data_IF_530480937034
#
_entry.id   IF_530480937034
#
_cell.length_a   1.000
_cell.length_b   1.000
_cell.length_c   1.000
_cell.angle_alpha   90.00
_cell.angle_beta   90.00
_cell.angle_gamma   90.00
#
_symmetry.space_group_name_H-M   'P 1'
#
loop_
_entity.id
_entity.type
_entity.pdbx_description
1 polymer ?
#
# COMPACT_ATOMS: atom_id res chain seq x y z
N UNK A 1 -40.80 24.43 -75.16
CA UNK A 1 -41.29 23.39 -74.40
C UNK A 1 -40.05 22.46 -73.88
N UNK A 2 -39.21 21.87 -74.35
CA UNK A 2 -38.50 20.57 -73.75
C UNK A 2 -37.44 21.39 -72.61
N UNK A 3 -37.07 22.62 -72.93
CA UNK A 3 -35.58 23.13 -72.11
C UNK A 3 -36.70 23.76 -70.57
N UNK A 4 -37.98 24.19 -70.17
CA UNK A 4 -38.48 24.50 -69.38
C UNK A 4 -38.93 22.92 -68.14
N UNK A 5 -39.48 22.08 -69.26
CA UNK A 5 -39.60 20.46 -68.58
C UNK A 5 -38.49 19.64 -67.96
N UNK A 6 -37.13 20.35 -68.74
CA UNK A 6 -35.59 19.83 -68.25
C UNK A 6 -35.61 20.54 -66.98
N UNK A 7 -35.44 21.85 -67.08
CA UNK A 7 -35.55 22.82 -65.44
C UNK A 7 -36.45 22.25 -64.58
N UNK A 8 -37.58 22.24 -64.31
CA UNK A 8 -38.34 21.64 -63.75
C UNK A 8 -38.20 20.38 -63.21
N UNK A 9 -38.05 19.09 -64.17
CA UNK A 9 -37.44 17.79 -63.57
C UNK A 9 -36.18 18.29 -62.84
N UNK A 10 -34.93 19.26 -62.84
CA UNK A 10 -33.96 18.97 -62.33
C UNK A 10 -34.21 19.69 -60.56
N UNK A 11 -35.12 20.51 -60.87
CA UNK A 11 -35.23 21.06 -59.87
C UNK A 11 -35.93 20.55 -59.14
N UNK A 12 -37.24 19.68 -59.05
CA UNK A 12 -37.46 18.45 -58.75
C UNK A 12 -36.56 17.52 -57.88
N UNK A 13 -35.73 16.95 -58.91
CA UNK A 13 -34.96 16.35 -57.97
C UNK A 13 -33.38 17.15 -57.22
N UNK A 14 -33.62 17.95 -57.13
CA UNK A 14 -33.01 18.44 -56.24
C UNK A 14 -34.22 18.64 -55.10
N UNK A 15 -35.12 19.22 -54.99
CA UNK A 15 -36.02 19.36 -53.93
C UNK A 15 -36.11 17.63 -53.42
N UNK A 16 -36.73 16.87 -53.98
CA UNK A 16 -36.66 15.33 -53.49
C UNK A 16 -35.00 15.15 -52.56
N UNK A 17 -34.00 15.20 -53.45
CA UNK A 17 -32.78 14.80 -52.79
C UNK A 17 -32.41 15.76 -50.96
N UNK A 18 -32.76 16.92 -51.71
CA UNK A 18 -32.77 17.83 -50.53
C UNK A 18 -33.90 17.67 -49.00
N UNK A 19 -34.62 17.39 -49.48
CA UNK A 19 -36.08 16.98 -48.63
C UNK A 19 -35.57 15.46 -48.10
N UNK A 20 -34.63 14.58 -48.84
CA UNK A 20 -34.39 13.42 -48.07
C UNK A 20 -32.67 13.56 -47.33
N UNK A 21 -32.37 13.95 -48.01
CA UNK A 21 -31.34 14.22 -46.86
C UNK A 21 -31.67 15.18 -45.56
N UNK A 22 -32.69 15.81 -45.76
CA UNK A 22 -33.17 16.61 -44.34
C UNK A 22 -33.94 15.72 -43.17
N UNK A 23 -34.53 14.96 -44.37
CA UNK A 23 -35.54 13.88 -43.44
C UNK A 23 -34.46 13.20 -42.83
N UNK A 24 -33.38 12.71 -43.42
CA UNK A 24 -32.07 11.58 -42.93
C UNK A 24 -31.77 12.16 -41.55
N UNK A 25 -31.39 13.60 -41.58
CA UNK A 25 -30.65 14.42 -40.65
C UNK A 25 -31.71 14.61 -39.22
N UNK A 26 -32.76 15.40 -39.73
CA UNK A 26 -34.21 14.82 -39.17
C UNK A 26 -33.92 13.85 -37.83
N UNK A 27 -34.16 12.39 -38.69
CA UNK A 27 -34.22 10.64 -38.28
C UNK A 27 -32.99 10.71 -37.15
N UNK A 28 -31.75 10.90 -38.13
CA UNK A 28 -30.67 10.13 -37.50
C UNK A 28 -29.58 11.32 -37.14
N UNK A 29 -28.68 12.52 -37.41
CA UNK A 29 -28.14 13.52 -37.07
C UNK A 29 -28.53 13.78 -35.89
N UNK A 30 -29.43 14.92 -35.73
CA UNK A 30 -29.83 14.88 -34.27
C UNK A 30 -29.58 14.49 -33.07
N UNK A 31 -29.53 12.92 -33.20
CA UNK A 31 -29.46 12.12 -32.19
C UNK A 31 -28.24 11.29 -31.98
N UNK A 32 -27.14 12.14 -32.68
CA UNK A 32 -25.59 11.40 -32.44
C UNK A 32 -24.81 13.13 -32.09
N UNK A 33 -23.35 12.80 -31.11
CA UNK A 33 -22.97 13.56 -30.55
C UNK A 33 -21.57 13.06 -30.74
N UNK A 34 -20.97 13.48 -31.60
CA UNK A 34 -19.26 12.84 -32.04
C UNK A 34 -18.08 13.94 -32.02
N UNK A 35 -17.05 13.36 -31.14
CA UNK A 35 -15.75 13.59 -31.18
C UNK A 35 -14.74 13.20 -31.51
N UNK A 36 -13.52 13.98 -32.12
CA UNK A 36 -12.24 13.74 -32.41
C UNK A 36 -11.05 13.43 -31.66
N UNK A 37 -11.82 14.67 -30.39
CA UNK A 37 -10.51 14.68 -29.27
C UNK A 37 -10.84 13.51 -28.00
N UNK A 38 -10.70 11.90 -28.48
CA UNK A 38 -10.81 11.29 -27.86
C UNK A 38 -9.28 10.67 -27.11
N UNK A 39 -9.33 9.44 -26.40
CA UNK A 39 -7.81 9.30 -25.63
C UNK A 39 -8.57 7.85 -24.86
N UNK A 40 -7.46 7.03 -25.33
CA UNK A 40 -7.18 5.69 -24.29
C UNK A 40 -6.26 6.09 -23.34
N UNK A 41 -7.48 6.51 -21.96
CA UNK A 41 -7.20 6.75 -20.30
C UNK A 41 -6.58 5.10 -19.88
N UNK A 42 -5.78 5.07 -18.99
CA UNK A 42 -5.46 3.73 -18.11
C UNK A 42 -4.67 4.33 -17.18
N UNK A 43 -4.88 3.17 -15.75
CA UNK A 43 -3.84 2.90 -14.56
C UNK A 43 -2.20 3.15 -15.20
N UNK A 44 -1.92 4.22 -14.52
CA UNK A 44 -0.41 4.21 -14.45
C UNK A 44 0.35 3.71 -12.76
N UNK A 45 0.70 2.42 -13.09
CA UNK A 45 0.86 2.32 -12.03
C UNK A 45 2.31 2.40 -11.74
N UNK A 46 2.76 2.89 -11.00
CA UNK A 46 4.41 3.14 -10.75
C UNK A 46 5.14 2.57 -9.99
N UNK A 47 6.11 1.80 -10.42
CA UNK A 47 6.97 0.95 -9.26
C UNK A 47 8.08 1.95 -9.04
N UNK A 48 8.18 2.32 -7.21
CA UNK A 48 9.14 3.11 -7.04
C UNK A 48 9.52 1.96 -5.38
N UNK A 49 11.35 2.12 -5.01
CA UNK A 49 11.69 1.33 -3.92
C UNK A 49 11.17 1.85 -2.28
N UNK A 50 11.17 0.77 -1.90
CA UNK A 50 10.73 1.22 -0.14
C UNK A 50 12.51 1.52 0.79
N UNK A 51 13.12 0.89 -0.14
CA UNK A 51 14.65 1.52 0.54
C UNK A 51 15.29 1.95 -0.78
N UNK A 52 16.85 2.34 0.55
CA UNK A 52 17.87 2.63 -0.30
C UNK A 52 18.45 1.73 -0.67
N UNK A 53 18.91 1.82 -1.97
CA UNK A 53 20.27 0.71 -2.44
C UNK A 53 20.48 0.89 -3.48
N UNK A 54 21.33 0.20 -4.09
CA UNK A 54 21.90 0.12 -5.52
C UNK A 54 21.27 -1.00 -6.30
N UNK A 55 20.77 -0.96 -7.42
CA UNK A 55 20.51 -1.71 -8.49
C UNK A 55 20.84 -2.71 -8.87
N UNK A 56 20.89 -4.11 -8.89
CA UNK A 56 21.92 -4.93 -8.81
C UNK A 56 20.98 -5.90 -10.59
N UNK A 57 20.24 -5.84 -10.37
CA UNK A 57 19.40 -6.62 -11.17
C UNK A 57 18.07 -6.08 -11.66
N UNK A 58 17.65 -5.81 -13.45
CA UNK A 58 16.34 -6.14 -13.17
C UNK A 58 15.76 -7.04 -14.50
N UNK A 59 14.74 -7.37 -14.29
CA UNK A 59 14.30 -8.67 -15.36
C UNK A 59 13.35 -8.46 -15.84
N UNK A 60 12.60 -7.32 -16.21
CA UNK A 60 11.97 -6.60 -17.69
C UNK A 60 12.16 -5.23 -17.85
N UNK A 61 11.93 -5.10 -19.20
CA UNK A 61 12.26 -4.13 -19.95
C UNK A 61 10.87 -3.42 -20.73
N UNK A 62 11.50 -2.08 -21.03
CA UNK A 62 10.18 -1.74 -22.18
C UNK A 62 9.66 -2.25 -22.64
N UNK A 63 8.09 -2.43 -23.18
CA UNK A 63 7.49 -3.66 -23.76
C UNK A 63 7.12 -4.92 -23.15
N UNK A 64 7.75 -5.57 -22.00
CA UNK A 64 7.58 -6.31 -21.57
C UNK A 64 6.25 -6.43 -20.76
N UNK A 65 5.32 -8.34 -21.32
CA UNK A 65 4.36 -8.34 -20.21
C UNK A 65 5.09 -8.83 -18.65
N UNK A 66 4.24 -8.44 -17.66
CA UNK A 66 4.43 -9.13 -16.59
C UNK A 66 3.42 -9.22 -15.60
N UNK A 67 3.81 -10.64 -14.86
CA UNK A 67 2.39 -10.67 -14.05
C UNK A 67 2.31 -10.10 -12.23
N UNK A 68 1.18 -9.76 -12.10
CA UNK A 68 1.61 -9.51 -10.28
C UNK A 68 2.62 -10.75 -9.74
N UNK A 69 2.90 -9.79 -8.88
CA UNK A 69 4.17 -10.80 -8.21
C UNK A 69 5.50 -11.16 -8.86
N UNK A 70 5.62 -10.84 -10.14
CA UNK A 70 6.65 -11.20 -10.66
C UNK A 70 7.67 -10.35 -10.05
N UNK A 71 9.03 -10.65 -9.67
CA UNK A 71 10.50 -9.38 -9.46
C UNK A 71 10.53 -9.12 -10.79
N UNK A 72 10.30 -7.56 -10.65
CA UNK A 72 11.18 -6.59 -11.76
C UNK A 72 12.33 -6.06 -11.65
N UNK A 73 12.68 -5.76 -9.85
CA UNK A 73 14.26 -5.09 -9.72
C UNK A 73 14.99 -5.67 -8.67
N UNK A 74 16.05 -5.82 -8.46
CA UNK A 74 16.44 -6.46 -7.83
C UNK A 74 17.51 -5.54 -6.97
N UNK A 75 17.09 -5.08 -5.39
CA UNK A 75 18.62 -4.09 -5.21
C UNK A 75 19.60 -5.27 -4.53
N UNK A 76 21.00 -4.55 -4.47
CA UNK A 76 22.09 -5.28 -3.91
C UNK A 76 21.54 -5.31 -1.96
N UNK A 77 21.39 -6.34 -1.44
CA UNK A 77 21.20 -7.25 -0.41
C UNK A 77 21.93 -6.96 0.49
N UNK A 78 23.26 -6.64 0.15
CA UNK A 78 24.32 -6.99 1.07
C UNK A 78 24.21 -6.59 2.45
N UNK A 79 23.98 -4.87 2.57
CA UNK A 79 23.60 -4.03 3.85
C UNK A 79 22.26 -4.30 4.38
N UNK A 80 21.39 -4.85 3.52
CA UNK A 80 20.32 -5.52 4.45
C UNK A 80 20.19 -6.59 5.03
N UNK A 81 20.54 -7.48 4.19
CA UNK A 81 21.37 -8.60 4.95
C UNK A 81 22.26 -8.76 6.26
N UNK A 82 23.45 -8.26 6.08
CA UNK A 82 24.24 -7.61 7.74
C UNK A 82 23.35 -7.18 8.66
N UNK A 83 22.42 -6.06 8.40
CA UNK A 83 21.64 -5.81 9.12
C UNK A 83 20.54 -6.63 9.89
N UNK A 84 19.75 -7.61 9.22
CA UNK A 84 19.00 -9.19 9.68
C UNK A 84 19.90 -9.47 10.66
N UNK A 85 21.29 -10.47 10.22
CA UNK A 85 21.95 -10.87 10.97
C UNK A 85 22.26 -10.15 12.46
N UNK A 86 22.91 -9.13 12.45
CA UNK A 86 22.97 -8.39 13.21
C UNK A 86 21.96 -8.54 14.48
N UNK A 87 20.78 -8.02 13.69
CA UNK A 87 19.30 -8.23 14.79
C UNK A 87 19.05 -9.53 15.36
N UNK A 88 19.35 -10.31 14.21
CA UNK A 88 19.41 -11.53 14.75
C UNK A 88 20.14 -12.21 16.19
N UNK A 89 21.58 -11.62 16.13
CA UNK A 89 22.69 -12.17 17.25
C UNK A 89 22.00 -11.06 18.06
N UNK A 90 21.30 -9.59 18.11
CA UNK A 90 20.87 -9.02 19.43
C UNK A 90 20.07 -9.85 20.02
N UNK A 91 19.07 -9.94 19.43
CA UNK A 91 18.12 -10.99 19.69
C UNK A 91 18.60 -12.52 20.71
N UNK A 92 19.08 -12.86 20.06
CA UNK A 92 19.81 -14.38 20.74
C UNK A 92 20.17 -13.79 22.23
N UNK A 93 21.20 -12.62 22.16
CA UNK A 93 21.60 -12.05 23.45
C UNK A 93 20.73 -11.68 24.36
N UNK A 94 19.65 -10.84 23.96
CA UNK A 94 19.03 -10.31 24.77
C UNK A 94 18.05 -12.22 25.37
N UNK A 95 17.35 -12.60 24.85
CA UNK A 95 17.18 -14.04 25.47
C UNK A 95 17.77 -14.50 26.28
N UNK A 96 19.38 -14.94 26.15
CA UNK A 96 19.88 -15.59 27.43
C UNK A 96 20.22 -14.89 28.40
N UNK A 97 20.40 -13.12 28.38
CA UNK A 97 20.02 -11.82 29.42
C UNK A 97 19.36 -12.12 30.19
N UNK A 98 17.64 -12.53 29.40
CA UNK A 98 16.49 -12.56 29.96
C UNK A 98 16.39 -14.31 30.76
N UNK A 99 17.16 -15.07 30.17
CA UNK A 99 17.12 -16.35 31.46
C UNK A 99 18.04 -16.42 31.94
N UNK A 100 19.17 -15.58 31.98
CA UNK A 100 20.07 -14.89 33.10
C UNK A 100 19.71 -15.29 34.41
N UNK A 101 18.49 -13.42 34.29
CA UNK A 101 17.66 -13.24 35.30
C UNK A 101 16.80 -14.28 35.75
N UNK A 102 15.94 -14.85 34.99
CA UNK A 102 15.44 -15.50 35.53
C UNK A 102 15.95 -17.00 36.51
N UNK A 103 17.34 -17.26 35.88
CA UNK A 103 17.79 -18.53 36.67
C UNK A 103 18.70 -17.59 38.29
N UNK A 104 18.60 -16.33 38.56
CA UNK A 104 19.10 -15.59 39.11
C UNK A 104 18.06 -15.36 40.28
N UNK A 105 16.22 -15.09 39.55
CA UNK A 105 15.73 -15.02 40.44
C UNK A 105 15.10 -16.74 41.15
N UNK A 106 15.32 -17.64 40.62
CA UNK A 106 15.30 -19.11 40.88
C UNK A 106 16.20 -19.47 42.27
N UNK A 107 17.33 -18.87 41.72
CA UNK A 107 18.54 -18.94 43.14
C UNK A 107 18.51 -18.26 44.52
N UNK A 108 17.56 -16.88 44.02
CA UNK A 108 16.76 -16.01 45.06
C UNK A 108 15.91 -16.88 45.70
N UNK A 109 14.94 -17.52 45.33
CA UNK A 109 13.80 -18.72 46.02
C UNK A 109 14.36 -19.56 46.83
N UNK A 110 15.64 -19.90 46.07
CA UNK A 110 16.34 -21.09 46.95
C UNK A 110 17.07 -20.82 47.85
N UNK A 111 17.34 -19.37 48.24
CA UNK A 111 18.02 -18.26 49.00
C UNK A 111 16.86 -18.03 50.05
N UNK A 112 16.26 -17.74 49.80
CA UNK A 112 14.84 -17.61 50.94
C UNK A 112 13.93 -18.78 51.89
N UNK A 113 14.28 -19.81 50.69
CA UNK A 113 13.72 -21.24 51.61
C UNK A 113 15.05 -21.68 52.58
N UNK A 114 15.78 -21.25 52.45
CA UNK A 114 16.98 -21.79 53.66
C UNK A 114 17.12 -20.98 54.37
N UNK A 115 16.77 -19.94 54.06
CA UNK A 115 17.14 -18.48 55.83
C UNK A 115 15.62 -19.14 56.54
N UNK A 116 14.29 -19.61 55.55
CA UNK A 116 13.50 -19.93 56.46
C UNK A 116 13.51 -21.22 57.10
N UNK A 117 14.55 -22.36 56.60
CA UNK A 117 14.85 -23.32 57.25
C UNK A 117 15.95 -23.07 58.93
N UNK A 118 16.69 -21.92 58.57
CA UNK A 118 17.67 -21.29 59.46
C UNK A 118 16.63 -21.05 60.45
N UNK A 119 15.47 -19.90 60.44
CA UNK A 119 14.39 -19.22 60.96
C UNK A 119 14.28 -20.36 62.02
N UNK A 120 13.05 -21.46 61.47
CA UNK A 120 12.56 -22.67 62.18
C UNK A 120 13.55 -23.37 62.88
N UNK A 121 14.85 -23.56 62.48
CA UNK A 121 15.82 -24.20 63.60
C UNK A 121 15.89 -23.22 64.88
N UNK A 122 16.33 -21.76 64.51
CA UNK A 122 16.11 -21.04 65.57
C UNK A 122 15.06 -20.77 66.51
N UNK A 123 14.11 -20.38 66.44
CA UNK A 123 12.46 -20.61 66.67
C UNK A 123 12.22 -21.89 67.54
N UNK A 124 13.12 -23.39 66.99
CA UNK A 124 12.72 -24.43 68.25
C UNK A 124 13.49 -24.73 68.99
N UNK A 125 14.75 -24.33 68.92
CA UNK A 125 16.05 -23.93 69.89
C UNK A 125 15.79 -23.04 70.86
N UNK A 126 15.16 -22.02 71.06
CA UNK A 126 14.41 -21.10 71.80
C UNK A 126 13.48 -21.86 72.38
N UNK A 127 12.32 -22.24 71.23
CA UNK A 127 11.07 -23.06 72.33
C UNK A 127 11.86 -24.10 73.26
N UNK A 128 12.35 -24.72 72.94
CA UNK A 128 13.28 -25.74 73.61
C UNK A 128 13.90 -25.24 75.22
N UNK A 129 14.91 -24.50 75.05
CA UNK A 129 15.70 -23.66 76.13
C UNK A 129 13.93 -22.75 77.11
N UNK A 130 13.29 -21.97 76.50
CA UNK A 130 12.08 -21.94 77.45
C UNK A 130 11.51 -22.63 78.09
N UNK A 131 11.23 -23.80 77.45
CA UNK A 131 10.58 -25.54 78.38
C UNK A 131 11.18 -25.85 79.03
N UNK A 132 12.28 -25.48 79.38
CA UNK A 132 13.30 -25.81 80.61
C UNK A 132 13.90 -24.73 81.06
N UNK A 133 13.66 -23.46 81.50
CA UNK A 133 14.09 -22.54 81.81
C UNK A 133 13.46 -22.58 83.48
N UNK A 134 11.91 -23.13 84.04
CA UNK A 134 11.91 -23.21 85.15
C UNK A 134 12.74 -24.43 85.74
N UNK A 135 13.03 -25.53 85.14
CA UNK A 135 13.82 -26.08 85.81
C UNK A 135 15.15 -25.37 86.34
N UNK A 136 15.84 -24.73 86.06
CA UNK A 136 16.81 -24.16 86.78
C UNK A 136 17.85 -24.37 85.48
N UNK A 137 17.92 -25.14 84.68
CA UNK A 137 19.01 -25.68 83.87
C UNK A 137 19.37 -24.98 82.13
N UNK A 138 18.94 -24.15 82.40
CA UNK A 138 19.22 -22.91 81.27
C UNK A 138 19.56 -21.78 82.21
N UNK A 139 20.68 -21.05 81.64
CA UNK A 139 20.97 -19.64 82.27
C UNK A 139 20.44 -18.56 81.49
N UNK A 140 19.85 -17.26 82.17
CA UNK A 140 19.22 -16.36 81.41
C UNK A 140 20.14 -15.84 80.32
N UNK A 141 21.70 -15.90 80.34
CA UNK A 141 22.22 -15.40 79.42
C UNK A 141 21.96 -16.32 77.64
N UNK A 142 22.07 -17.65 78.44
CA UNK A 142 22.10 -18.42 77.43
C UNK A 142 20.53 -18.57 76.83
N UNK A 143 19.45 -18.08 77.06
CA UNK A 143 18.47 -17.64 77.04
C UNK A 143 18.27 -16.57 76.03
N UNK A 144 18.75 -15.39 76.57
CA UNK A 144 18.84 -14.37 75.65
C UNK A 144 19.42 -14.51 74.18
N UNK A 145 20.89 -15.34 74.26
CA UNK A 145 21.19 -15.41 73.21
C UNK A 145 20.33 -16.41 72.05
N UNK A 146 19.60 -17.05 72.72
CA UNK A 146 18.57 -18.09 71.27
C UNK A 146 17.46 -16.93 71.09
N UNK A 147 17.19 -15.92 71.56
CA UNK A 147 16.21 -14.63 71.69
C UNK A 147 17.25 -13.43 70.53
N UNK A 148 18.32 -13.58 70.65
CA UNK A 148 19.04 -12.75 69.25
C UNK A 148 19.37 -13.71 68.57
N UNK A 149 19.85 -14.91 68.37
CA UNK A 149 19.69 -15.91 67.39
C UNK A 149 18.42 -15.68 66.62
N UNK A 150 17.17 -15.86 66.80
CA UNK A 150 16.03 -15.67 66.42
C UNK A 150 15.70 -14.36 65.94
N UNK A 151 16.16 -13.26 66.32
CA UNK A 151 16.11 -11.80 65.84
C UNK A 151 17.03 -11.85 64.33
N UNK A 152 18.29 -12.16 64.64
CA UNK A 152 18.76 -12.32 63.39
C UNK A 152 18.56 -13.02 62.23
N UNK A 153 18.18 -14.36 62.57
CA UNK A 153 17.60 -14.99 61.69
C UNK A 153 16.63 -14.65 60.75
N UNK A 154 15.60 -13.86 61.55
CA UNK A 154 14.31 -13.12 61.05
C UNK A 154 14.49 -12.25 59.46
N UNK A 155 15.65 -10.91 60.65
CA UNK A 155 16.40 -9.99 59.62
C UNK A 155 16.87 -9.98 58.61
N UNK A 156 17.77 -11.67 58.86
CA UNK A 156 18.33 -12.67 57.50
C UNK A 156 17.32 -12.98 56.55
N UNK A 157 15.98 -13.48 56.64
CA UNK A 157 15.07 -14.19 55.89
C UNK A 157 14.35 -13.08 55.51
N UNK A 158 13.97 -11.35 56.12
CA UNK A 158 13.84 -10.21 55.31
C UNK A 158 14.37 -9.88 54.47
N UNK A 159 15.81 -9.77 54.50
CA UNK A 159 16.50 -9.24 53.70
C UNK A 159 16.81 -10.16 52.61
N UNK A 160 16.61 -11.37 52.45
CA UNK A 160 16.55 -12.58 51.57
C UNK A 160 14.77 -12.27 50.56
N UNK A 161 13.85 -12.28 51.39
CA UNK A 161 12.91 -11.43 50.77
C UNK A 161 12.99 -10.66 49.87
N UNK A 162 13.38 -9.39 50.41
CA UNK A 162 13.64 -8.38 49.95
C UNK A 162 14.20 -8.58 48.62
N UNK A 163 15.66 -9.03 48.66
CA UNK A 163 16.38 -9.21 47.69
C UNK A 163 15.83 -9.79 46.32
N UNK A 164 14.90 -11.19 46.67
CA UNK A 164 13.94 -12.07 45.94
C UNK A 164 13.49 -10.74 45.02
N UNK A 165 12.28 -9.81 45.65
CA UNK A 165 11.52 -9.10 45.58
C UNK A 165 12.16 -8.02 44.36
N UNK A 166 13.13 -7.35 44.60
CA UNK A 166 14.21 -6.68 43.62
C UNK A 166 14.58 -7.49 42.57
N UNK A 167 14.61 -9.00 42.83
CA UNK A 167 15.05 -9.81 40.94
C UNK A 167 13.54 -10.16 40.61
N UNK A 168 12.72 -10.48 41.03
CA UNK A 168 11.39 -10.68 40.46
C UNK A 168 10.89 -10.04 39.53
N UNK A 169 11.22 -8.37 40.05
CA UNK A 169 10.47 -7.46 39.44
C UNK A 169 11.42 -6.86 37.92
N UNK A 170 12.21 -7.64 37.73
CA UNK A 170 13.21 -7.78 37.03
C UNK A 170 12.95 -8.85 35.60
N UNK A 171 12.52 -9.64 36.04
CA UNK A 171 11.82 -10.61 34.92
C UNK A 171 10.11 -10.23 34.97
N UNK A 172 9.72 -9.56 35.87
CA UNK A 172 8.06 -9.38 35.95
C UNK A 172 7.10 -10.33 36.05
N UNK A 173 6.96 -11.35 36.50
CA UNK A 173 6.72 -12.83 36.28
C UNK A 173 6.00 -13.82 34.71
N UNK A 174 6.54 -12.86 33.88
CA UNK A 174 6.50 -12.89 32.57
C UNK A 174 7.38 -14.13 32.24
N UNK A 175 6.72 -14.59 30.43
CA UNK A 175 7.24 -15.88 30.15
C UNK A 175 8.60 -14.86 29.48
N UNK A 176 9.81 -15.71 28.60
CA UNK A 176 11.18 -15.38 28.16
C UNK A 176 10.58 -14.37 27.13
N UNK A 177 9.86 -15.16 26.34
CA UNK A 177 9.08 -14.75 25.15
C UNK A 177 7.75 -13.45 24.93
N UNK A 178 7.92 -13.17 26.31
CA UNK A 178 6.73 -12.22 26.91
C UNK A 178 7.18 -10.95 27.07
N UNK A 179 9.00 -10.80 27.44
CA UNK A 179 9.90 -10.49 28.66
C UNK A 179 9.97 -8.67 27.53
N UNK A 180 9.53 -7.17 27.92
CA UNK A 180 9.70 -6.54 27.28
C UNK A 180 11.01 -6.36 25.97
N UNK A 181 11.91 -6.55 26.68
CA UNK A 181 13.40 -6.37 25.55
C UNK A 181 13.32 -7.27 25.02
N UNK A 182 13.11 -8.60 25.22
CA UNK A 182 12.68 -9.95 23.85
C UNK A 182 12.02 -9.56 22.88
N UNK A 183 10.64 -8.89 23.23
CA UNK A 183 9.95 -8.06 22.23
C UNK A 183 10.50 -6.85 21.30
N UNK A 184 11.41 -6.19 21.86
CA UNK A 184 11.54 -5.07 21.32
C UNK A 184 12.86 -5.60 20.75
N UNK A 185 13.52 -6.62 20.84
CA UNK A 185 14.64 -7.06 19.92
C UNK A 185 14.07 -7.81 18.84
N UNK A 186 13.02 -8.58 19.08
CA UNK A 186 11.99 -9.05 18.02
C UNK A 186 11.44 -8.29 17.04
N UNK A 187 11.16 -7.18 17.92
CA UNK A 187 10.63 -6.20 16.58
C UNK A 187 11.81 -5.36 15.83
N UNK A 188 13.44 -5.19 15.97
CA UNK A 188 14.31 -5.13 15.21
C UNK A 188 14.10 -5.93 14.63
N UNK A 189 14.28 -7.50 14.69
CA UNK A 189 14.52 -8.60 13.57
C UNK A 189 13.48 -8.11 12.50
N UNK A 190 12.15 -7.94 13.03
CA UNK A 190 10.82 -8.11 12.02
C UNK A 190 11.21 -6.85 11.26
N UNK A 191 11.52 -5.84 11.32
CA UNK A 191 12.33 -4.16 10.81
C UNK A 191 13.54 -4.74 10.02
N UNK A 192 14.23 -5.42 10.31
CA UNK A 192 15.27 -5.63 9.21
C UNK A 192 15.38 -6.60 8.32
N UNK A 193 14.27 -7.61 8.80
CA UNK A 193 13.45 -8.74 7.64
C UNK A 193 12.65 -7.65 6.31
N UNK A 194 12.17 -7.20 6.83
CA UNK A 194 11.30 -6.13 6.20
C UNK A 194 11.89 -4.84 5.32
N UNK A 195 13.17 -4.39 5.66
CA UNK A 195 14.20 -3.78 4.58
C UNK A 195 14.79 -4.71 3.86
N UNK A 196 15.62 -6.24 3.93
CA UNK A 196 15.46 -7.12 3.16
C UNK A 196 14.68 -7.53 2.17
N UNK A 197 13.56 -7.95 2.44
CA UNK A 197 12.19 -8.35 1.71
C UNK A 197 12.04 -7.19 0.63
N UNK A 198 12.42 -5.96 1.40
CA UNK A 198 11.91 -4.48 0.22
C UNK A 198 12.97 -4.52 -0.56
N UNK A 199 14.19 -5.06 -0.90
CA UNK A 199 15.05 -4.98 -1.68
C UNK A 199 14.34 -5.88 -3.23
N UNK A 200 14.00 -7.10 -2.91
CA UNK A 200 12.98 -7.37 -4.29
C UNK A 200 11.53 -6.15 -4.14
N UNK A 201 11.60 -5.76 -5.67
CA UNK A 201 10.78 -5.02 -6.33
C UNK A 201 9.57 -5.89 -7.15
N UNK A 202 8.67 -6.44 -6.33
CA UNK A 202 7.78 -6.95 -7.40
C UNK A 202 6.60 -5.96 -8.03
N UNK A 203 6.02 -6.28 -9.52
CA UNK A 203 5.23 -6.18 -9.63
C UNK A 203 3.67 -6.27 -9.30
N UNK A 204 3.23 -4.95 -8.45
CA UNK A 204 1.65 -5.38 -7.57
C UNK A 204 0.82 -5.93 -8.53
N UNK A 205 0.60 -5.65 -10.41
CA UNK A 205 -0.41 -5.99 -11.01
C UNK A 205 0.23 -6.58 -11.91
N UNK A 206 -0.40 -7.34 -13.02
CA UNK A 206 -0.19 -7.44 -14.26
C UNK A 206 -0.35 -6.61 -15.15
N UNK A 207 0.43 -6.26 -16.35
CA UNK A 207 0.55 -5.48 -17.68
C UNK A 207 1.55 -5.28 -18.16
N UNK A 208 1.73 -3.92 -18.64
CA UNK A 208 2.78 -4.05 -19.84
C UNK A 208 3.82 -3.02 -19.09
N UNK A 209 5.19 -3.04 -18.95
CA UNK A 209 6.12 -2.05 -19.08
C UNK A 209 6.53 -1.33 -19.86
N UNK A 210 5.66 0.13 -19.33
CA UNK A 210 5.45 0.96 -20.60
C UNK A 210 6.76 1.93 -20.23
N UNK A 211 7.53 2.33 -19.43
CA UNK A 211 8.98 3.03 -18.94
C UNK A 211 9.75 2.76 -18.01
N UNK A 212 10.64 2.23 -18.75
CA UNK A 212 11.89 1.91 -17.51
C UNK A 212 12.75 3.03 -17.45
N UNK A 213 13.14 3.66 -16.10
CA UNK A 213 13.78 5.20 -15.67
C UNK A 213 14.74 4.72 -15.02
N UNK A 214 15.46 2.93 -14.88
CA UNK A 214 16.54 2.56 -13.75
C UNK A 214 17.51 2.21 -15.07
N UNK A 215 18.86 2.06 -14.29
CA UNK A 215 20.02 1.46 -14.72
C UNK A 215 20.25 0.52 -13.58
N UNK A 216 21.28 -1.06 -14.22
CA UNK A 216 22.14 -1.82 -12.97
C UNK A 216 23.19 -0.76 -12.68
N UNK A 217 23.65 -1.05 -11.38
CA UNK A 217 24.14 -0.17 -10.57
C UNK A 217 24.08 1.32 -10.04
N UNK A 218 23.16 1.75 -10.91
CA UNK A 218 22.41 2.83 -10.34
C UNK A 218 21.98 2.91 -8.76
N UNK A 219 22.00 4.11 -7.99
CA UNK A 219 21.70 4.00 -6.32
C UNK A 219 20.26 4.37 -6.76
N UNK A 220 19.19 4.18 -5.76
CA UNK A 220 17.97 4.56 -5.95
C UNK A 220 17.41 4.62 -4.86
N UNK A 221 16.66 5.76 -4.25
CA UNK A 221 16.12 6.10 -3.06
C UNK A 221 14.48 6.33 -2.89
N UNK A 222 13.63 5.86 -1.69
CA UNK A 222 11.89 6.11 -1.72
C UNK A 222 11.87 6.57 -2.71
N UNK A 223 10.50 6.86 -3.27
CA UNK A 223 9.57 7.76 -3.72
C UNK A 223 10.39 7.65 -5.44
N UNK A 224 12.06 7.35 -5.62
CA UNK A 224 12.29 7.63 -7.32
C UNK A 224 11.22 6.67 -7.77
N UNK A 225 10.84 7.08 -9.11
CA UNK A 225 10.18 6.21 -10.33
C UNK A 225 10.70 5.10 -11.10
N UNK A 226 11.20 3.83 -10.95
CA UNK A 226 11.91 3.35 -11.62
C UNK A 226 11.51 2.85 -12.83
N UNK A 227 9.91 2.26 -12.83
CA UNK A 227 9.47 1.65 -13.70
C UNK A 227 8.17 2.19 -13.85
N UNK A 228 7.32 1.98 -14.70
CA UNK A 228 5.59 2.58 -14.80
C UNK A 228 4.90 1.12 -15.70
N UNK A 229 3.80 0.56 -15.07
CA UNK A 229 3.28 -0.55 -15.18
C UNK A 229 2.26 0.07 -15.37
N UNK A 230 1.25 -1.01 -16.99
CA UNK A 230 -0.05 0.01 -17.13
C UNK A 230 -0.94 -1.51 -17.86
N UNK A 231 -2.11 -1.53 -16.80
CA UNK A 231 -2.99 -2.96 -17.03
C UNK A 231 -3.92 -2.35 -18.35
N UNK A 232 -3.84 -3.79 -19.67
CA UNK A 232 -4.64 -3.39 -20.31
C UNK A 232 -5.99 -3.33 -20.19
N UNK A 233 -6.47 -4.19 -18.98
CA UNK A 233 -7.20 -4.59 -19.29
C UNK A 233 -8.76 -3.77 -18.73
N UNK A 234 -8.12 -2.44 -18.17
CA UNK A 234 -8.88 -1.52 -17.42
C UNK A 234 -8.83 -0.18 -17.69
N UNK A 235 -8.49 -0.10 -18.96
CA UNK A 235 -8.57 1.03 -20.00
C UNK A 235 -10.12 1.81 -20.33
N UNK A 236 -10.04 2.65 -20.66
CA UNK A 236 -11.10 3.49 -20.36
C UNK A 236 -11.27 4.65 -21.74
N UNK A 237 -11.87 5.28 -22.28
CA UNK A 237 -11.50 6.15 -23.10
C UNK A 237 -12.26 7.60 -22.73
N UNK A 238 -11.43 8.79 -22.66
CA UNK A 238 -11.74 10.13 -22.29
C UNK A 238 -11.96 10.97 -23.60
N UNK A 239 -13.34 11.27 -23.61
CA UNK A 239 -13.50 11.69 -24.68
C UNK A 239 -14.04 13.24 -24.18
N UNK A 240 -13.44 14.50 -25.17
CA UNK A 240 -13.53 15.80 -24.98
C UNK A 240 -14.65 16.21 -25.43
N UNK A 241 -15.88 16.25 -25.50
CA UNK A 241 -16.84 17.21 -25.78
C UNK A 241 -16.65 18.74 -25.32
N UNK A 242 -17.48 19.40 -26.42
CA UNK A 242 -17.57 20.91 -26.35
C UNK A 242 -18.86 21.30 -25.25
N UNK A 243 -18.78 22.01 -24.46
CA UNK A 243 -19.59 22.65 -23.82
C UNK A 243 -21.34 22.82 -24.32
N UNK A 244 -21.61 23.10 -25.84
CA UNK A 244 -22.46 22.69 -26.43
C UNK A 244 -23.39 21.73 -26.88
N UNK A 245 -22.26 20.42 -26.68
CA UNK A 245 -23.02 19.25 -26.87
C UNK A 245 -23.04 18.22 -25.47
N UNK A 246 -23.09 18.88 -24.73
CA UNK A 246 -23.36 18.13 -23.05
C UNK A 246 -24.78 18.42 -22.74
N UNK A 247 -25.43 19.36 -23.14
CA UNK A 247 -26.30 19.56 -22.90
C UNK A 247 -27.65 18.03 -22.89
N UNK A 248 -27.54 17.02 -24.33
CA UNK A 248 -28.25 15.60 -23.77
C UNK A 248 -27.39 14.46 -23.93
N UNK A 249 -26.30 14.92 -22.99
CA UNK A 249 -24.93 13.91 -22.58
C UNK A 249 -25.62 13.36 -21.15
N UNK A 250 -25.89 12.32 -21.08
CA UNK A 250 -25.88 11.43 -19.55
C UNK A 250 -25.26 10.24 -19.34
N UNK A 251 -25.26 9.73 -18.29
CA UNK A 251 -24.57 8.63 -17.75
C UNK A 251 -25.50 7.39 -18.62
N UNK A 252 -24.75 6.52 -18.85
CA UNK A 252 -25.28 5.31 -19.51
C UNK A 252 -25.68 4.89 -20.68
N UNK A 253 -25.78 6.16 -21.64
CA UNK A 253 -25.76 6.00 -23.13
C UNK A 253 -25.21 5.23 -23.51
N UNK A 254 -25.22 4.26 -24.48
CA UNK A 254 -24.19 3.87 -25.92
C UNK A 254 -23.42 4.57 -26.45
N UNK A 255 -21.57 4.29 -26.99
CA UNK A 255 -21.05 4.61 -27.13
C UNK A 255 -20.54 3.31 -28.24
N UNK A 256 -20.47 4.34 -29.50
CA UNK A 256 -19.28 3.59 -30.61
C UNK A 256 -17.96 4.46 -30.84
N UNK A 257 -17.01 3.66 -29.98
CA UNK A 257 -15.70 4.00 -31.00
C UNK A 257 -14.81 3.59 -31.86
N UNK A 258 -14.24 4.25 -32.60
CA UNK A 258 -13.08 3.55 -33.37
C UNK A 258 -11.62 4.26 -33.57
N UNK A 259 -10.88 3.72 -33.21
CA UNK A 259 -9.24 3.78 -32.76
C UNK A 259 -8.48 4.16 -34.14
N UNK A 260 -8.08 5.23 -34.35
CA UNK A 260 -7.21 5.58 -35.55
C UNK A 260 -6.20 3.93 -35.84
N UNK A 261 -5.45 3.78 -34.90
CA UNK A 261 -4.62 2.71 -34.35
C UNK A 261 -5.42 1.35 -35.52
N UNK A 262 -6.61 1.06 -35.49
CA UNK A 262 -7.14 0.03 -36.35
C UNK A 262 -8.11 0.24 -37.21
N UNK A 263 -8.72 1.92 -37.65
CA UNK A 263 -8.91 1.92 -38.80
C UNK A 263 -10.60 1.64 -38.64
N UNK A 264 -11.44 2.19 -39.14
CA UNK A 264 -12.84 2.26 -39.33
C UNK A 264 -13.08 0.83 -39.84
N UNK A 265 -12.68 -0.73 -39.53
CA UNK A 265 -12.88 -1.91 -39.78
C UNK A 265 -12.91 -2.45 -38.58
N UNK A 266 -12.70 -1.96 -37.45
CA UNK A 266 -12.65 -2.26 -36.09
C UNK A 266 -13.73 -0.93 -35.23
N UNK A 267 -14.39 -1.43 -34.34
CA UNK A 267 -15.64 -0.54 -33.84
C UNK A 267 -15.35 -1.64 -32.33
N UNK A 268 -15.29 0.04 -31.40
CA UNK A 268 -15.60 -0.56 -30.17
C UNK A 268 -16.84 0.26 -29.42
N UNK A 269 -17.73 -0.65 -28.57
CA UNK A 269 -18.59 -0.13 -28.02
C UNK A 269 -18.15 -0.33 -26.16
N UNK A 270 -19.05 0.85 -25.91
CA UNK A 270 -19.05 1.17 -25.24
C UNK A 270 -19.67 1.91 -24.25
N UNK A 271 -20.10 2.70 -23.22
CA UNK A 271 -20.64 3.25 -22.24
C UNK A 271 -20.47 4.45 -21.69
N UNK A 272 -21.21 5.50 -21.68
CA UNK A 272 -20.97 6.77 -21.16
C UNK A 272 -21.00 6.51 -19.07
N UNK A 273 -19.80 6.29 -18.39
CA UNK A 273 -19.85 6.50 -17.49
C UNK A 273 -19.69 7.53 -16.16
N UNK A 274 -19.35 8.71 -16.85
CA UNK A 274 -19.70 10.00 -16.09
C UNK A 274 -19.03 10.92 -16.57
N UNK A 275 -18.95 11.96 -15.77
CA UNK A 275 -18.42 13.26 -16.76
C UNK A 275 -17.22 14.43 -15.52
N UNK A 276 -16.56 14.81 -16.24
CA UNK A 276 -15.30 15.31 -15.64
C UNK A 276 -16.26 16.33 -14.58
N UNK A 277 -15.14 16.57 -13.63
CA UNK A 277 -16.13 17.53 -12.23
C UNK A 277 -15.32 18.93 -13.00
N UNK A 278 -14.60 18.94 -14.17
CA UNK A 278 -14.24 20.40 -14.46
C UNK A 278 -13.46 19.90 -15.95
N UNK A 279 -13.34 21.55 -16.57
CA UNK A 279 -12.51 21.46 -17.62
C UNK A 279 -11.36 21.08 -18.03
N UNK A 280 -10.81 20.54 -19.17
CA UNK A 280 -9.03 21.10 -18.99
C UNK A 280 -8.08 22.11 -18.50
N UNK A 281 -8.84 23.34 -19.21
CA UNK A 281 -8.57 24.44 -18.69
C UNK A 281 -8.45 24.48 -17.33
N UNK A 282 -9.67 24.68 -16.28
CA UNK A 282 -9.89 24.80 -14.65
C UNK A 282 -8.74 23.81 -14.18
N UNK A 283 -7.97 22.69 -14.72
CA UNK A 283 -7.29 21.65 -13.80
C UNK A 283 -5.26 22.29 -14.56
N UNK A 284 -5.36 22.66 -15.76
CA UNK A 284 -4.55 22.85 -15.82
C UNK A 284 -3.15 23.82 -15.35
N UNK A 285 -2.13 23.31 -14.83
CA UNK A 285 -0.94 23.73 -14.07
C UNK A 285 -0.55 25.36 -14.63
N UNK A 286 -0.84 25.79 -15.77
CA UNK A 286 -0.55 27.03 -16.17
C UNK A 286 -2.39 27.45 -17.55
N UNK A 287 -3.17 28.19 -16.68
CA UNK A 287 -4.44 28.59 -16.78
C UNK A 287 -3.97 29.44 -18.45
N UNK A 288 -4.53 29.23 -20.04
CA UNK A 288 -4.48 30.26 -20.69
C UNK A 288 -4.73 31.42 -20.55
N UNK A 289 -3.93 32.28 -19.45
CA UNK A 289 -3.81 33.96 -19.66
C UNK A 289 -4.18 34.86 -20.94
N UNK A 290 -5.38 35.37 -21.32
CA UNK A 290 -5.61 36.38 -22.22
C UNK A 290 -4.79 37.74 -21.73
N UNK A 291 -3.42 37.26 -22.48
CA UNK A 291 -2.37 38.88 -21.65
C UNK A 291 -2.11 40.01 -22.35
N UNK A 292 -3.07 40.00 -23.52
CA UNK A 292 -3.29 41.12 -24.44
C UNK A 292 -4.46 42.29 -24.71
N UNK A 293 -5.43 41.94 -23.63
CA UNK A 293 -6.69 43.09 -23.79
C UNK A 293 -7.92 42.52 -24.50
N UNK A 294 -7.87 41.50 -25.81
CA UNK A 294 -8.71 41.16 -26.74
C UNK A 294 -9.60 39.78 -25.39
N UNK A 295 -10.33 39.86 -24.89
CA UNK A 295 -11.26 38.92 -24.92
C UNK A 295 -11.95 37.98 -25.80
N UNK A 296 -11.45 36.96 -25.76
CA UNK A 296 -11.97 36.48 -27.10
C UNK A 296 -12.54 34.74 -25.89
N UNK A 297 -13.81 34.49 -25.93
CA UNK A 297 -14.90 32.91 -25.89
C UNK A 297 -13.89 32.16 -26.83
N UNK A 298 -13.54 31.50 -26.00
CA UNK A 298 -12.70 30.03 -26.22
C UNK A 298 -14.40 28.99 -25.87
N UNK A 299 -14.29 28.26 -26.48
CA UNK A 299 -15.64 27.09 -26.08
C UNK A 299 -14.70 26.20 -25.31
N UNK A 300 -15.02 25.81 -23.94
CA UNK A 300 -14.58 25.22 -23.41
C UNK A 300 -14.98 23.16 -23.78
N UNK A 301 -13.69 22.47 -23.50
CA UNK A 301 -14.12 20.98 -23.63
C UNK A 301 -14.24 20.46 -22.35
N UNK A 302 -15.27 19.46 -21.78
CA UNK A 302 -15.33 18.75 -20.91
C UNK A 302 -14.85 17.49 -21.30
N UNK A 303 -13.98 16.66 -20.36
CA UNK A 303 -13.77 15.04 -20.17
C UNK A 303 -14.76 14.27 -19.90
N UNK A 304 -15.57 13.40 -21.05
CA UNK A 304 -16.86 12.59 -20.56
C UNK A 304 -15.94 11.03 -21.06
N UNK A 305 -16.13 10.28 -19.67
CA UNK A 305 -15.77 8.95 -18.81
C UNK A 305 -16.49 7.71 -19.84
N UNK A 306 -16.14 6.70 -21.05
CA UNK A 306 -16.37 5.55 -21.05
C UNK A 306 -15.98 4.49 -21.29
N UNK A 307 -16.53 3.93 -20.34
CA UNK A 307 -16.20 2.89 -20.22
C UNK A 307 -16.04 1.36 -21.62
N UNK A 308 -15.55 0.70 -21.53
CA UNK A 308 -15.22 -0.13 -22.93
C UNK A 308 -15.75 -1.78 -22.42
N UNK A 309 -15.88 -2.07 -23.48
CA UNK A 309 -16.31 -3.75 -23.73
C UNK A 309 -15.63 -4.62 -23.26
N UNK A 310 -15.26 -5.19 -21.94
CA UNK A 310 -13.77 -5.91 -22.00
C UNK A 310 -13.39 -7.06 -22.76
N UNK A 311 -14.67 -7.95 -23.84
CA UNK A 311 -14.73 -8.54 -24.51
C UNK A 311 -13.98 -8.25 -25.80
N UNK A 312 -14.53 -6.87 -26.39
CA UNK A 312 -13.69 -6.09 -27.53
C UNK A 312 -11.98 -5.85 -27.07
N UNK A 313 -11.58 -5.11 -25.78
CA UNK A 313 -10.63 -5.56 -25.30
C UNK A 313 -9.70 -6.23 -25.42
N UNK A 314 -9.80 -7.79 -25.25
CA UNK A 314 -9.49 -8.74 -24.87
C UNK A 314 -8.80 -9.19 -26.13
N UNK A 315 -9.80 -8.76 -27.57
CA UNK A 315 -10.06 -9.53 -29.07
C UNK A 315 -9.02 -7.85 -30.12
N UNK A 316 -8.72 -6.77 -29.27
CA UNK A 316 -8.35 -5.77 -30.36
C UNK A 316 -7.63 -5.09 -28.71
N UNK A 317 -6.33 -5.10 -28.06
CA UNK A 317 -5.90 -4.66 -26.71
C UNK A 317 -5.75 -3.10 -27.08
N UNK A 318 -6.07 -1.94 -26.89
CA UNK A 318 -5.68 -0.63 -26.47
C UNK A 318 -5.19 -0.29 -25.92
N UNK A 319 -3.82 0.46 -26.24
CA UNK A 319 -2.69 0.93 -25.39
C UNK A 319 -3.15 2.81 -25.15
N UNK A 320 -2.90 3.11 -23.79
CA UNK A 320 -2.97 4.23 -23.28
C UNK A 320 -2.29 5.35 -24.00
N UNK A 321 -2.83 6.27 -24.47
CA UNK A 321 -2.87 7.39 -25.51
C UNK A 321 -2.59 7.37 -26.76
N UNK A 322 -3.76 6.30 -27.01
CA UNK A 322 -4.25 6.40 -28.51
C UNK A 322 -5.52 7.21 -28.82
N UNK A 323 -5.51 7.63 -29.79
CA UNK A 323 -6.38 8.64 -30.23
C UNK A 323 -7.25 7.77 -30.30
N UNK A 324 -8.67 8.20 -30.64
CA UNK A 324 -10.38 7.64 -31.45
C UNK A 324 -11.29 8.62 -31.14
N UNK A 325 -12.16 7.92 -32.64
CA UNK A 325 -13.26 8.86 -32.73
C UNK A 325 -14.32 8.13 -31.80
N UNK A 326 -15.06 9.15 -30.94
CA UNK A 326 -16.22 8.89 -30.24
C UNK A 326 -17.57 9.32 -30.87
N UNK A 327 -18.67 8.57 -31.18
CA UNK A 327 -19.80 8.73 -31.48
C UNK A 327 -21.14 7.96 -30.41
N UNK A 328 -21.77 9.39 -29.32
CA UNK A 328 -22.92 8.96 -28.72
C UNK A 328 -24.24 9.05 -28.95
N UNK A 329 -25.03 7.51 -28.83
CA UNK A 329 -25.91 7.72 -29.18
C UNK A 329 -27.07 8.58 -28.35
N UNK A 330 -27.18 10.05 -28.54
CA UNK A 330 -28.33 10.83 -27.77
C UNK A 330 -29.91 10.47 -27.69
N UNK A 331 -30.44 9.30 -28.33
CA UNK A 331 -31.32 9.37 -28.30
C UNK A 331 -32.23 8.67 -27.54
N UNK A 332 -31.11 8.24 -26.47
CA UNK A 332 -32.24 7.68 -24.86
C UNK A 332 -31.95 8.21 -23.64
#
# INVERSE_FOLDING_TARGET
MKRRILLVSVLAVFLVAGGAVALWYFLHGQYHETTDDAYVGGNLVQITPQVAGSVRSIYADDTDYVQSGQRLIELDKSDARVALEQAEAQLAKTVRSVRGLRATSTEGEANVVMREAELRRAEQDLARRRSIESSGAVSGEELQHAIDAVSSARAALDAARKQLEAQRAQVDRTDVHDHPDVKNAAARVREALLAYSRTDLPAPIGGFVARRSVQVGQRVAPGNVLMTVVPLEGVWVDANFKENQLADLRPGQPVTLVADAYGSSVEFHGKVAGFSAGTGSAFALLPAQNATGNWIKVVQRLPVRIALDPRELAAHPLKVGLSMDADIDVSR
#
